data_IF_863535657071
#
_entry.id   IF_863535657071
#
_cell.length_a   1.000
_cell.length_b   1.000
_cell.length_c   1.000
_cell.angle_alpha   90.00
_cell.angle_beta   90.00
_cell.angle_gamma   90.00
#
_symmetry.space_group_name_H-M   'P 1'
#
loop_
_entity.id
_entity.type
_entity.pdbx_description
1 polymer ?
#
# COMPACT_ATOMS: atom_id res chain seq x y z
N UNK A 1 -44.84 5.51 -13.48
CA UNK A 1 -44.17 5.40 -14.82
C UNK A 1 -42.36 5.51 -14.30
N UNK A 2 -42.37 4.75 -14.15
CA UNK A 2 -40.21 5.00 -13.67
C UNK A 2 -39.95 5.89 -15.20
N UNK A 3 -39.34 7.01 -14.77
CA UNK A 3 -38.85 7.77 -15.81
C UNK A 3 -37.42 7.56 -15.26
N UNK A 4 -36.40 6.26 -16.30
CA UNK A 4 -35.16 6.29 -16.07
C UNK A 4 -34.59 7.31 -17.18
N UNK A 5 -33.70 8.44 -16.61
CA UNK A 5 -33.10 9.35 -17.87
C UNK A 5 -31.93 9.25 -18.40
N UNK A 6 -31.53 7.83 -17.82
CA UNK A 6 -30.19 7.04 -18.49
C UNK A 6 -30.29 6.84 -19.77
N UNK A 7 -31.54 6.31 -20.33
CA UNK A 7 -31.76 5.75 -21.76
C UNK A 7 -32.05 6.70 -22.37
N UNK A 8 -32.35 8.20 -22.07
CA UNK A 8 -33.19 9.10 -23.19
C UNK A 8 -34.32 9.15 -23.21
N UNK A 9 -35.03 9.81 -24.12
CA UNK A 9 -36.30 9.51 -24.26
C UNK A 9 -36.87 9.07 -25.49
N UNK A 10 -37.34 7.77 -26.06
CA UNK A 10 -37.34 6.73 -26.77
C UNK A 10 -38.20 7.47 -27.64
N UNK A 11 -38.46 7.22 -29.12
CA UNK A 11 -38.75 8.20 -30.46
C UNK A 11 -39.78 7.76 -30.15
N UNK A 12 -40.99 6.90 -29.49
CA UNK A 12 -42.51 6.74 -28.82
C UNK A 12 -42.59 7.89 -27.79
N UNK A 13 -41.98 8.17 -26.74
CA UNK A 13 -42.45 9.08 -25.55
C UNK A 13 -41.74 10.26 -26.20
N UNK A 14 -40.45 10.83 -27.30
CA UNK A 14 -40.48 11.90 -27.60
C UNK A 14 -41.70 12.60 -28.65
N UNK A 15 -42.32 11.50 -29.52
CA UNK A 15 -43.19 11.64 -30.56
C UNK A 15 -44.24 12.00 -29.63
N UNK A 16 -45.07 11.25 -28.28
CA UNK A 16 -45.86 11.94 -27.30
C UNK A 16 -45.56 13.07 -26.60
N UNK A 17 -44.57 13.75 -26.23
CA UNK A 17 -44.30 14.78 -25.85
C UNK A 17 -44.37 15.94 -27.00
N UNK A 18 -43.82 15.78 -27.75
CA UNK A 18 -43.91 17.23 -28.98
C UNK A 18 -45.48 17.28 -29.56
N UNK A 19 -46.38 15.84 -29.73
CA UNK A 19 -47.37 15.63 -29.91
C UNK A 19 -48.34 16.59 -28.91
N UNK A 20 -48.03 16.18 -27.45
CA UNK A 20 -48.62 16.89 -26.61
C UNK A 20 -48.29 18.55 -26.64
N UNK A 21 -47.43 18.68 -26.58
CA UNK A 21 -46.54 20.27 -26.55
C UNK A 21 -47.11 21.45 -27.75
N UNK A 22 -47.51 20.37 -29.30
CA UNK A 22 -48.56 20.76 -30.33
C UNK A 22 -49.76 21.04 -30.08
N UNK A 23 -50.62 20.09 -29.36
CA UNK A 23 -51.68 20.18 -29.07
C UNK A 23 -52.44 21.22 -28.16
N UNK A 24 -51.55 21.47 -26.93
CA UNK A 24 -50.87 22.69 -25.81
C UNK A 24 -50.92 23.71 -26.63
N UNK A 25 -50.07 24.41 -27.23
CA UNK A 25 -49.97 25.62 -28.49
C UNK A 25 -50.87 25.66 -28.98
N UNK A 26 -52.09 24.54 -29.99
CA UNK A 26 -52.77 24.94 -30.84
C UNK A 26 -54.41 24.87 -30.14
N UNK A 27 -54.16 24.56 -28.83
CA UNK A 27 -55.50 24.82 -28.29
C UNK A 27 -55.52 26.03 -27.24
N UNK A 28 -54.59 26.83 -26.84
CA UNK A 28 -54.30 28.13 -26.57
C UNK A 28 -54.62 29.05 -28.14
N UNK A 29 -53.91 28.51 -29.14
CA UNK A 29 -54.74 29.75 -30.76
C UNK A 29 -56.39 29.60 -30.75
N UNK A 30 -57.08 28.70 -30.95
CA UNK A 30 -58.24 27.86 -30.46
C UNK A 30 -58.95 28.72 -29.83
N UNK A 31 -58.66 28.66 -28.28
CA UNK A 31 -59.37 29.37 -27.26
C UNK A 31 -59.22 30.42 -27.23
N UNK A 32 -58.31 31.62 -28.13
CA UNK A 32 -58.41 32.98 -28.49
C UNK A 32 -59.08 33.73 -29.56
N UNK A 33 -58.91 33.11 -30.05
CA UNK A 33 -59.81 32.84 -31.73
C UNK A 33 -60.94 32.62 -31.50
N UNK A 34 -61.33 31.79 -30.50
CA UNK A 34 -62.88 31.64 -30.14
C UNK A 34 -63.38 32.78 -28.81
N UNK A 35 -62.56 33.73 -28.67
CA UNK A 35 -62.52 34.97 -27.81
C UNK A 35 -63.09 34.18 -26.26
N UNK A 36 -62.67 33.00 -26.03
CA UNK A 36 -63.11 32.43 -24.39
C UNK A 36 -61.54 33.05 -23.79
N UNK A 37 -60.40 32.99 -24.32
CA UNK A 37 -59.62 33.25 -23.75
C UNK A 37 -58.99 35.16 -24.06
N UNK A 38 -58.53 36.24 -23.51
CA UNK A 38 -57.88 37.23 -23.53
C UNK A 38 -56.60 37.16 -24.33
N UNK A 39 -56.22 37.88 -25.08
CA UNK A 39 -55.20 38.05 -26.24
C UNK A 39 -53.79 37.85 -24.91
N UNK A 40 -54.14 38.76 -23.81
CA UNK A 40 -52.94 39.01 -22.21
C UNK A 40 -52.76 37.72 -22.08
N UNK A 41 -53.69 37.11 -21.64
CA UNK A 41 -54.43 35.41 -20.45
C UNK A 41 -53.15 34.56 -22.08
N UNK A 42 -53.83 34.56 -23.58
CA UNK A 42 -52.78 33.83 -24.29
C UNK A 42 -51.03 33.50 -23.99
N UNK A 43 -51.10 35.28 -24.20
CA UNK A 43 -49.80 35.59 -24.14
C UNK A 43 -48.96 34.94 -22.73
N UNK A 44 -49.32 34.68 -21.75
CA UNK A 44 -49.20 34.49 -20.65
C UNK A 44 -48.83 32.69 -20.27
N UNK A 45 -50.08 32.42 -21.02
CA UNK A 45 -49.83 30.67 -21.33
C UNK A 45 -48.66 30.29 -21.90
N UNK A 46 -48.62 31.28 -23.41
CA UNK A 46 -47.09 30.92 -24.22
C UNK A 46 -45.99 30.87 -23.36
N UNK A 47 -45.16 32.32 -23.17
CA UNK A 47 -44.82 32.55 -21.97
C UNK A 47 -44.22 31.57 -20.87
N UNK A 48 -45.25 30.77 -20.67
CA UNK A 48 -45.30 29.53 -19.41
C UNK A 48 -44.92 28.49 -20.22
N UNK A 49 -45.35 27.85 -21.73
CA UNK A 49 -45.02 26.84 -22.55
C UNK A 49 -43.55 27.18 -22.50
N UNK A 50 -43.18 28.46 -23.02
CA UNK A 50 -41.80 28.59 -23.45
C UNK A 50 -40.23 28.28 -22.29
N UNK A 51 -41.01 29.02 -21.14
CA UNK A 51 -40.53 28.50 -20.03
C UNK A 51 -40.00 27.21 -19.08
N UNK A 52 -40.81 26.71 -19.40
CA UNK A 52 -41.03 25.39 -19.23
C UNK A 52 -40.37 24.50 -19.97
N UNK A 53 -40.45 24.37 -21.77
CA UNK A 53 -39.58 23.95 -22.58
C UNK A 53 -37.82 24.39 -22.44
N UNK A 54 -37.51 25.97 -22.08
CA UNK A 54 -36.73 26.02 -21.65
C UNK A 54 -35.79 25.70 -20.32
N UNK A 55 -36.26 25.41 -19.81
CA UNK A 55 -36.41 24.66 -18.49
C UNK A 55 -36.08 23.34 -18.23
N UNK A 56 -36.63 22.42 -19.41
CA UNK A 56 -36.77 21.20 -20.07
C UNK A 56 -34.92 21.21 -20.42
N UNK A 57 -34.63 22.12 -21.63
CA UNK A 57 -33.44 22.22 -22.44
C UNK A 57 -32.47 21.79 -21.76
N UNK A 58 -32.34 22.99 -20.31
CA UNK A 58 -30.91 23.27 -19.11
C UNK A 58 -30.98 21.83 -19.32
N UNK A 59 -32.10 21.43 -18.62
CA UNK A 59 -32.33 19.74 -18.03
C UNK A 59 -31.42 18.91 -18.10
N UNK A 60 -32.03 18.84 -19.85
CA UNK A 60 -31.49 17.91 -20.43
C UNK A 60 -29.77 18.07 -20.78
N UNK A 61 -29.68 19.26 -21.00
CA UNK A 61 -28.13 19.10 -21.58
C UNK A 61 -27.11 19.55 -20.67
N UNK A 62 -27.65 19.82 -19.05
CA UNK A 62 -27.27 19.27 -18.10
C UNK A 62 -26.64 17.77 -17.23
N UNK A 63 -28.01 16.77 -17.68
CA UNK A 63 -27.52 15.40 -17.84
C UNK A 63 -26.86 14.99 -18.86
N UNK A 64 -26.68 15.44 -19.69
CA UNK A 64 -25.70 15.07 -21.21
C UNK A 64 -24.64 15.29 -21.27
N UNK A 65 -24.03 16.31 -19.83
CA UNK A 65 -22.78 17.35 -20.08
C UNK A 65 -22.44 15.92 -18.58
N UNK A 66 -23.24 15.64 -17.46
CA UNK A 66 -22.89 15.23 -16.44
C UNK A 66 -22.37 13.18 -17.03
N UNK A 67 -23.39 12.78 -17.77
CA UNK A 67 -23.08 11.94 -18.49
C UNK A 67 -22.09 11.67 -19.02
N UNK A 68 -21.42 12.69 -20.23
CA UNK A 68 -20.64 12.71 -21.05
C UNK A 68 -19.16 12.73 -20.10
N UNK A 69 -19.60 13.33 -18.80
CA UNK A 69 -18.21 13.79 -18.18
C UNK A 69 -18.11 11.92 -17.42
N UNK A 70 -18.55 11.19 -17.32
CA UNK A 70 -18.80 9.65 -16.44
C UNK A 70 -18.29 9.21 -17.62
N UNK A 71 -18.98 9.38 -18.47
CA UNK A 71 -17.94 7.98 -20.04
C UNK A 71 -16.81 8.40 -20.32
N UNK A 72 -16.29 10.20 -19.73
CA UNK A 72 -14.76 9.98 -20.30
C UNK A 72 -13.81 9.59 -18.64
N UNK A 73 -14.17 9.66 -17.73
CA UNK A 73 -13.63 9.48 -16.38
C UNK A 73 -13.78 7.99 -16.23
N UNK A 74 -14.76 7.11 -17.11
CA UNK A 74 -14.81 5.32 -16.60
C UNK A 74 -13.80 5.20 -18.49
N UNK A 75 -13.77 5.95 -19.50
CA UNK A 75 -12.62 5.81 -20.58
C UNK A 75 -11.33 6.13 -20.19
N UNK A 76 -10.95 7.08 -19.49
CA UNK A 76 -9.41 7.41 -18.91
C UNK A 76 -9.25 6.30 -17.77
N UNK A 77 -10.24 6.07 -16.76
CA UNK A 77 -9.35 4.62 -16.07
C UNK A 77 -9.20 3.38 -16.82
N UNK A 78 -10.44 2.99 -17.72
CA UNK A 78 -10.00 1.94 -18.45
C UNK A 78 -8.56 2.13 -19.30
N UNK A 79 -8.35 3.15 -20.24
CA UNK A 79 -7.09 3.59 -20.56
C UNK A 79 -5.84 3.33 -19.59
N UNK A 80 -5.93 3.70 -18.58
CA UNK A 80 -4.35 3.80 -18.01
C UNK A 80 -4.65 2.84 -16.93
N UNK A 81 -5.34 1.74 -16.34
CA UNK A 81 -5.92 0.24 -15.88
C UNK A 81 -4.33 -0.80 -16.47
N UNK A 82 -4.21 -0.49 -17.40
CA UNK A 82 -3.20 -1.26 -17.65
C UNK A 82 -1.59 -1.01 -17.04
N UNK A 83 -1.34 0.05 -17.13
CA UNK A 83 -0.04 0.75 -16.32
C UNK A 83 -0.44 0.50 -15.09
N UNK A 84 -1.08 0.88 -14.26
CA UNK A 84 -1.83 0.80 -12.95
C UNK A 84 -1.48 -0.85 -12.67
N UNK A 85 -1.98 -1.74 -12.91
CA UNK A 85 -1.69 -3.28 -12.86
C UNK A 85 -0.29 -3.25 -12.85
N UNK A 86 0.66 -3.10 -14.08
CA UNK A 86 1.76 -3.25 -14.33
C UNK A 86 2.61 -2.68 -12.77
N UNK A 87 1.75 -1.22 -12.79
CA UNK A 87 2.67 -0.54 -11.06
C UNK A 87 1.80 -1.21 -9.88
N UNK A 88 0.95 -1.91 -9.59
CA UNK A 88 0.67 -2.31 -8.73
C UNK A 88 1.88 -3.84 -8.21
N UNK A 89 2.22 -4.69 -9.16
CA UNK A 89 3.00 -5.91 -9.43
C UNK A 89 4.12 -6.01 -9.91
N UNK A 90 4.85 -4.33 -10.26
CA UNK A 90 6.28 -4.56 -10.64
C UNK A 90 6.83 -3.36 -9.53
N UNK A 91 5.89 -2.96 -8.47
CA UNK A 91 6.43 -1.92 -7.58
C UNK A 91 5.87 -2.19 -5.70
N UNK A 92 4.62 -1.95 -6.07
CA UNK A 92 3.78 -1.64 -4.70
C UNK A 92 3.23 -3.30 -4.17
N UNK A 93 2.94 -4.07 -4.65
CA UNK A 93 3.27 -5.31 -3.86
C UNK A 93 4.58 -6.11 -3.60
N UNK A 94 5.20 -6.15 -4.37
CA UNK A 94 6.90 -6.02 -3.89
C UNK A 94 7.88 -5.21 -3.08
N UNK A 95 6.89 -4.06 -3.08
CA UNK A 95 7.40 -3.39 -1.73
C UNK A 95 6.12 -3.48 -0.29
N UNK A 96 5.08 -3.70 -0.68
CA UNK A 96 4.68 -3.88 0.44
C UNK A 96 5.25 -5.24 1.82
N UNK A 97 5.21 -6.28 0.34
CA UNK A 97 5.83 -7.86 1.15
C UNK A 97 7.06 -7.87 1.42
N UNK A 98 7.79 -6.99 1.32
CA UNK A 98 9.17 -6.30 1.68
C UNK A 98 8.95 -5.93 2.87
N UNK A 99 8.22 -5.08 3.45
CA UNK A 99 7.96 -4.53 4.26
C UNK A 99 7.38 -4.88 5.74
N UNK A 100 6.60 -6.17 4.95
CA UNK A 100 6.21 -7.39 5.83
C UNK A 100 6.99 -8.37 6.50
N UNK A 101 8.23 -8.24 5.63
CA UNK A 101 9.25 -9.55 5.81
C UNK A 101 9.93 -8.71 6.86
N UNK A 102 10.20 -7.74 6.70
CA UNK A 102 11.29 -6.81 7.85
C UNK A 102 10.35 -6.70 9.03
N UNK A 103 9.17 -6.31 8.99
CA UNK A 103 8.23 -6.43 9.74
C UNK A 103 8.33 -7.50 11.15
N UNK A 104 7.86 -9.08 10.27
CA UNK A 104 8.11 -10.19 10.68
C UNK A 104 9.66 -10.45 11.33
N UNK A 105 10.42 -10.51 10.63
CA UNK A 105 11.92 -11.03 11.10
C UNK A 105 12.06 -10.11 12.41
N UNK A 106 11.62 -8.45 12.90
CA UNK A 106 11.59 -7.95 13.49
C UNK A 106 10.79 -8.87 14.85
N UNK A 107 10.17 -8.88 14.86
CA UNK A 107 8.35 -9.50 15.47
C UNK A 107 9.07 -10.72 16.12
N UNK A 108 9.18 -11.66 14.91
CA UNK A 108 9.09 -13.53 15.17
C UNK A 108 10.12 -14.32 14.26
N UNK A 109 11.41 -13.59 14.25
CA UNK A 109 12.75 -14.04 13.81
C UNK A 109 12.28 -14.41 11.98
N UNK A 110 13.63 -15.01 11.41
CA UNK A 110 13.52 -15.13 9.80
C UNK A 110 12.85 -16.06 9.51
N UNK A 111 12.37 -16.39 8.34
CA UNK A 111 11.45 -17.02 7.76
C UNK A 111 12.30 -18.55 8.06
N UNK A 112 11.36 -19.28 8.68
CA UNK A 112 11.91 -21.16 8.94
C UNK A 112 12.80 -20.75 10.62
N UNK A 113 13.30 -19.90 11.23
CA UNK A 113 13.10 -20.06 12.52
C UNK A 113 12.02 -20.46 13.34
N UNK A 114 12.62 -21.49 14.31
CA UNK A 114 11.49 -22.06 15.44
C UNK A 114 12.62 -21.49 16.86
N UNK A 115 13.21 -20.72 17.03
CA UNK A 115 14.53 -20.45 18.40
C UNK A 115 13.19 -19.29 19.05
N UNK A 116 13.61 -19.25 20.51
CA UNK A 116 12.80 -18.79 21.37
C UNK A 116 13.14 -17.14 21.50
N UNK A 117 12.49 -16.43 21.19
CA UNK A 117 12.45 -14.89 21.13
C UNK A 117 13.24 -14.75 22.74
N UNK A 118 13.40 -15.15 23.70
CA UNK A 118 14.17 -15.21 25.18
C UNK A 118 14.40 -15.85 25.32
N UNK A 119 15.67 -15.80 26.43
CA UNK A 119 16.53 -17.10 27.49
C UNK A 119 17.42 -16.72 28.27
N UNK A 120 17.20 -17.60 29.09
CA UNK A 120 17.60 -16.71 30.54
C UNK A 120 18.54 -18.27 30.90
N UNK A 121 19.79 -16.90 31.24
CA UNK A 121 20.92 -17.39 31.56
C UNK A 121 21.27 -16.72 33.08
N UNK A 122 21.60 -17.81 34.28
CA UNK A 122 21.41 -17.24 35.52
C UNK A 122 20.04 -16.02 36.32
N UNK A 123 20.75 -15.15 36.49
CA UNK A 123 19.56 -14.26 36.50
C UNK A 123 18.92 -13.44 35.59
N UNK A 124 19.48 -13.53 34.55
CA UNK A 124 19.66 -12.43 33.11
C UNK A 124 18.49 -13.14 32.50
N UNK A 125 17.92 -11.74 31.67
CA UNK A 125 16.99 -12.39 30.20
C UNK A 125 17.19 -11.75 29.21
N UNK A 126 17.67 -12.38 28.08
CA UNK A 126 18.54 -12.12 27.20
C UNK A 126 17.33 -12.15 25.49
N UNK A 127 17.04 -11.28 25.26
CA UNK A 127 16.26 -11.40 24.10
C UNK A 127 16.90 -11.30 22.43
N UNK A 128 16.28 -12.10 21.96
CA UNK A 128 16.74 -12.51 20.46
C UNK A 128 16.74 -11.13 19.65
N UNK A 129 17.72 -10.89 18.62
CA UNK A 129 17.88 -9.41 17.69
C UNK A 129 17.82 -10.50 16.46
N UNK A 130 17.61 -10.44 15.47
CA UNK A 130 17.69 -11.40 14.03
C UNK A 130 18.14 -10.60 12.89
N UNK A 131 19.19 -10.70 12.07
CA UNK A 131 19.40 -9.90 10.96
C UNK A 131 18.25 -9.36 9.87
N UNK A 132 18.25 -8.54 9.40
CA UNK A 132 17.40 -7.72 8.64
C UNK A 132 18.30 -7.49 7.54
N UNK A 133 17.77 -8.09 6.43
CA UNK A 133 18.13 -8.08 4.92
C UNK A 133 16.63 -6.81 4.18
N UNK A 134 17.20 -6.07 3.61
CA UNK A 134 15.46 -5.36 2.95
C UNK A 134 16.15 -5.74 1.63
N UNK A 135 15.09 -6.08 0.78
CA UNK A 135 14.77 -6.17 -0.54
C UNK A 135 15.22 -4.89 -1.60
N UNK A 136 15.19 -3.54 -1.10
CA UNK A 136 15.64 -2.40 -1.30
C UNK A 136 16.63 -2.16 -0.78
N UNK A 137 17.45 -1.49 -1.21
CA UNK A 137 18.30 -0.17 -1.15
C UNK A 137 17.69 1.13 -1.01
N UNK A 138 17.98 2.19 -0.39
CA UNK A 138 17.39 3.76 0.15
C UNK A 138 17.39 4.09 -1.31
N UNK A 139 18.20 4.14 -2.51
CA UNK A 139 18.32 4.66 -3.74
C UNK A 139 17.39 3.81 -4.89
N UNK A 140 16.89 2.77 -4.30
CA UNK A 140 16.11 1.25 -5.22
C UNK A 140 14.81 1.84 -4.74
N UNK A 141 14.51 2.33 -4.10
CA UNK A 141 12.68 2.10 -3.52
C UNK A 141 12.20 3.11 -4.70
N UNK A 142 10.87 1.92 -5.18
CA UNK A 142 9.98 2.06 -5.86
C UNK A 142 9.70 3.74 -5.68
N UNK A 143 8.94 4.82 -6.30
CA UNK A 143 8.21 5.99 -6.67
C UNK A 143 7.17 5.97 -7.13
N UNK A 144 6.25 6.09 -6.78
CA UNK A 144 4.64 6.06 -7.08
C UNK A 144 4.89 7.75 -7.87
N UNK A 145 3.47 7.83 -8.58
CA UNK A 145 2.92 9.16 -9.27
C UNK A 145 1.45 9.04 -9.20
N UNK A 146 0.76 9.97 -9.32
CA UNK A 146 -0.56 10.78 -9.03
C UNK A 146 -1.40 9.82 -9.44
N UNK A 147 -1.55 8.40 -9.58
CA UNK A 147 -2.66 7.60 -9.73
C UNK A 147 -2.00 6.05 -8.75
N UNK A 148 -1.34 6.47 -7.99
CA UNK A 148 -1.10 5.48 -6.71
C UNK A 148 -0.54 6.56 -6.30
N UNK A 149 -1.38 7.14 -4.92
CA UNK A 149 -0.85 7.66 -3.99
C UNK A 149 0.24 8.10 -2.76
N UNK A 150 1.38 7.02 -2.62
CA UNK A 150 2.27 6.58 -1.67
C UNK A 150 2.45 7.21 -1.08
N UNK A 151 2.63 7.73 0.09
CA UNK A 151 3.90 8.75 0.71
C UNK A 151 5.28 8.00 0.61
N UNK A 152 6.06 8.37 -0.26
CA UNK A 152 7.08 7.61 -0.45
C UNK A 152 8.26 8.18 1.02
N UNK A 153 7.83 9.32 1.50
CA UNK A 153 8.60 9.67 2.70
C UNK A 153 8.61 8.04 3.80
N UNK A 154 7.15 7.61 4.26
CA UNK A 154 7.09 6.46 5.36
C UNK A 154 7.64 5.27 4.26
N UNK A 155 7.69 5.24 3.01
CA UNK A 155 8.73 4.41 2.82
C UNK A 155 10.37 4.13 2.76
N UNK A 156 10.74 5.39 2.50
CA UNK A 156 11.93 6.14 2.82
C UNK A 156 12.28 5.73 4.55
N UNK A 157 11.45 6.39 5.24
CA UNK A 157 12.14 6.04 6.48
C UNK A 157 12.16 4.68 6.97
N UNK A 158 11.09 3.49 6.91
CA UNK A 158 11.40 2.00 6.56
C UNK A 158 13.06 1.71 6.81
N UNK A 159 13.35 2.14 5.49
CA UNK A 159 14.60 1.70 4.95
C UNK A 159 15.71 2.23 5.22
N UNK A 160 15.84 3.43 5.78
CA UNK A 160 16.32 4.21 6.72
C UNK A 160 16.83 3.51 8.11
N UNK A 161 15.66 3.23 9.04
CA UNK A 161 15.76 2.47 9.82
C UNK A 161 16.30 1.45 10.35
N UNK A 162 16.35 0.32 8.77
CA UNK A 162 16.55 -0.91 8.46
C UNK A 162 17.76 -1.09 8.23
N UNK A 163 18.34 0.30 7.72
CA UNK A 163 20.01 0.25 7.32
C UNK A 163 20.32 0.60 8.66
N UNK A 164 20.07 1.33 9.82
CA UNK A 164 20.92 1.95 10.93
C UNK A 164 20.40 0.71 12.11
N UNK A 165 19.74 0.05 12.27
CA UNK A 165 19.36 -1.39 12.62
C UNK A 165 20.35 -2.47 12.21
N UNK A 166 20.59 -2.84 10.78
CA UNK A 166 21.46 -3.50 10.43
C UNK A 166 22.88 -3.26 10.33
N UNK A 167 23.31 -2.17 10.54
CA UNK A 167 24.74 -1.44 10.71
C UNK A 167 24.83 -2.15 12.15
N UNK A 168 23.98 -1.52 13.63
CA UNK A 168 24.28 -1.31 14.96
C UNK A 168 25.00 -2.84 15.38
N UNK A 169 23.35 -3.75 14.36
CA UNK A 169 23.78 -5.18 14.28
C UNK A 169 24.84 -5.79 14.12
N UNK A 170 25.44 -5.36 12.89
CA UNK A 170 27.16 -6.07 12.38
C UNK A 170 27.95 -5.96 13.61
N UNK A 171 27.80 -4.44 13.98
CA UNK A 171 28.53 -3.75 15.45
C UNK A 171 28.70 -4.85 15.89
N UNK A 172 27.80 -4.71 16.72
CA UNK A 172 26.95 -5.91 17.99
C UNK A 172 27.90 -7.37 17.81
N UNK A 173 27.52 -8.06 16.19
CA UNK A 173 28.49 -9.08 16.13
C UNK A 173 29.50 -9.16 16.38
N UNK A 174 30.29 -8.20 15.23
CA UNK A 174 32.02 -8.02 15.93
C UNK A 174 32.45 -7.49 17.02
N UNK A 175 31.57 -7.00 18.15
CA UNK A 175 32.08 -6.31 19.24
C UNK A 175 31.77 -8.36 19.81
N UNK A 176 31.18 -8.62 19.89
CA UNK A 176 31.02 -10.22 20.87
C UNK A 176 32.06 -10.91 19.75
N UNK A 177 32.43 -11.13 18.30
CA UNK A 177 33.43 -11.46 18.47
C UNK A 177 34.86 -11.27 18.65
N UNK A 178 34.89 -10.11 19.20
CA UNK A 178 35.99 -9.57 19.81
C UNK A 178 36.08 -10.08 21.21
N UNK A 179 34.97 -10.27 21.87
CA UNK A 179 34.80 -10.69 23.45
C UNK A 179 34.98 -12.19 23.49
N UNK A 180 34.69 -12.85 22.33
CA UNK A 180 35.08 -14.42 22.38
C UNK A 180 36.37 -14.85 22.83
N UNK A 181 37.09 -13.88 21.75
CA UNK A 181 38.49 -13.92 21.61
C UNK A 181 39.42 -13.34 22.42
N UNK A 182 38.92 -12.66 22.90
CA UNK A 182 39.81 -11.56 24.32
C UNK A 182 39.43 -12.59 25.79
N UNK A 183 37.82 -13.38 26.24
CA UNK A 183 37.85 -13.56 27.54
C UNK A 183 37.74 -14.77 27.26
N UNK A 184 37.74 -15.95 26.08
CA UNK A 184 37.67 -17.01 25.93
C UNK A 184 38.75 -17.58 25.95
N UNK A 185 40.26 -17.87 26.74
CA UNK A 185 41.03 -18.76 26.76
C UNK A 185 41.28 -19.84 26.07
N UNK A 186 40.29 -20.73 26.25
CA UNK A 186 40.23 -21.73 26.18
C UNK A 186 39.14 -22.33 24.77
N UNK A 187 38.49 -21.31 23.81
CA UNK A 187 38.19 -21.29 22.86
C UNK A 187 38.91 -22.00 21.55
N UNK A 188 38.78 -23.37 21.02
CA UNK A 188 39.43 -23.84 20.12
C UNK A 188 39.11 -23.73 18.39
N UNK A 189 37.92 -22.57 18.77
CA UNK A 189 37.15 -22.38 17.88
C UNK A 189 38.02 -21.49 16.27
N UNK A 190 37.41 -22.04 15.17
CA UNK A 190 38.00 -20.88 13.79
C UNK A 190 37.06 -20.23 13.52
N UNK A 191 37.89 -18.94 12.75
CA UNK A 191 37.13 -17.56 12.65
C UNK A 191 35.80 -17.48 12.84
N UNK A 192 35.27 -18.57 11.28
CA UNK A 192 34.17 -18.84 10.90
C UNK A 192 33.24 -19.17 12.29
N UNK A 193 33.57 -20.18 12.80
CA UNK A 193 32.88 -20.50 13.93
C UNK A 193 32.62 -18.92 15.21
N UNK A 194 33.65 -18.76 15.34
CA UNK A 194 33.92 -17.72 16.19
C UNK A 194 32.44 -16.85 15.68
N UNK A 195 32.29 -16.30 14.20
CA UNK A 195 31.58 -15.65 13.68
C UNK A 195 29.97 -16.49 14.04
N UNK A 196 30.06 -16.87 13.81
CA UNK A 196 28.75 -18.33 13.79
C UNK A 196 28.22 -17.72 15.23
N UNK A 197 29.04 -17.89 16.07
CA UNK A 197 28.87 -18.05 17.71
C UNK A 197 28.40 -16.73 18.22
N UNK A 198 29.39 -15.46 17.47
CA UNK A 198 28.50 -13.98 18.06
C UNK A 198 27.06 -13.78 17.34
N UNK A 199 26.72 -14.65 16.05
CA UNK A 199 25.32 -14.16 15.70
C UNK A 199 24.19 -15.26 16.38
N UNK A 200 24.66 -16.39 16.87
CA UNK A 200 23.86 -17.15 17.65
C UNK A 200 23.95 -16.66 18.97
N UNK A 201 24.78 -15.82 19.43
CA UNK A 201 24.82 -14.77 20.83
C UNK A 201 23.61 -13.95 20.74
N UNK A 202 23.80 -13.37 19.45
CA UNK A 202 22.56 -12.04 19.35
C UNK A 202 21.44 -12.96 19.13
N UNK A 203 21.13 -14.07 18.41
CA UNK A 203 19.90 -14.89 18.08
C UNK A 203 19.76 -15.86 19.27
N UNK A 204 20.02 -16.15 20.49
CA UNK A 204 19.73 -16.70 21.04
C UNK A 204 19.92 -18.33 21.16
N UNK A 205 19.63 -18.93 19.80
CA UNK A 205 19.45 -19.75 19.48
C UNK A 205 19.57 -19.83 17.68
N UNK A 206 19.62 -21.04 16.95
CA UNK A 206 19.62 -21.26 15.13
C UNK A 206 18.06 -22.14 15.61
N UNK A 207 17.59 -22.76 16.29
CA UNK A 207 15.99 -23.29 16.38
C UNK A 207 15.85 -24.49 15.39
N UNK A 208 16.58 -24.87 14.87
CA UNK A 208 17.00 -25.81 13.56
C UNK A 208 17.52 -27.63 14.11
N UNK A 209 18.78 -27.11 14.64
CA UNK A 209 19.37 -27.96 16.04
C UNK A 209 20.90 -27.73 16.64
N UNK A 210 20.49 -27.74 17.97
CA UNK A 210 21.03 -27.82 18.86
C UNK A 210 23.06 -27.97 18.43
N UNK A 211 23.81 -27.24 17.83
CA UNK A 211 25.09 -27.34 17.56
C UNK A 211 25.72 -28.58 19.01
N UNK A 212 26.14 -29.59 19.35
CA UNK A 212 26.71 -29.65 20.59
C UNK A 212 27.54 -29.06 21.18
N UNK A 213 28.42 -27.95 20.48
CA UNK A 213 29.10 -27.02 20.84
C UNK A 213 28.59 -26.07 21.62
N UNK A 214 27.63 -25.46 20.72
CA UNK A 214 26.49 -24.06 20.79
C UNK A 214 26.27 -24.48 22.47
N UNK A 215 25.24 -25.61 22.63
CA UNK A 215 24.80 -25.54 23.68
C UNK A 215 26.15 -25.95 24.89
N UNK A 216 27.12 -26.16 24.71
CA UNK A 216 28.42 -26.23 25.82
C UNK A 216 28.94 -24.76 26.36
N UNK A 217 28.72 -23.72 25.31
CA UNK A 217 29.44 -22.72 25.23
C UNK A 217 28.37 -21.39 25.42
N UNK A 218 26.97 -21.44 25.12
CA UNK A 218 26.08 -20.72 25.14
C UNK A 218 25.60 -19.87 26.28
N UNK A 219 25.95 -20.80 27.78
CA UNK A 219 25.96 -19.86 28.82
C UNK A 219 27.19 -18.84 29.17
N UNK A 220 27.88 -19.17 28.48
CA UNK A 220 29.50 -18.21 28.66
C UNK A 220 29.42 -17.15 27.61
N UNK A 221 28.84 -17.14 26.44
CA UNK A 221 28.65 -16.56 25.50
C UNK A 221 27.86 -15.66 25.21
N UNK A 222 26.70 -15.98 25.49
CA UNK A 222 25.12 -15.23 25.78
C UNK A 222 25.77 -14.24 26.69
N UNK A 223 25.98 -14.45 27.83
CA UNK A 223 26.28 -12.96 28.80
C UNK A 223 27.53 -12.11 28.06
N UNK A 224 28.40 -12.21 27.05
CA UNK A 224 28.99 -11.32 27.00
C UNK A 224 28.51 -9.71 26.22
N UNK A 225 27.09 -10.04 26.02
CA UNK A 225 26.19 -9.19 25.38
C UNK A 225 26.13 -7.89 26.58
N UNK A 226 26.33 -8.47 28.30
CA UNK A 226 26.63 -7.33 29.51
C UNK A 226 27.78 -6.46 29.15
N UNK A 227 28.66 -7.22 28.58
CA UNK A 227 29.61 -5.92 28.33
C UNK A 227 30.02 -5.28 27.11
N UNK A 228 28.88 -5.04 26.35
CA UNK A 228 27.92 -4.27 25.23
C UNK A 228 27.09 -3.68 25.52
N UNK A 229 26.66 -2.78 26.49
CA UNK A 229 25.18 -2.59 26.94
C UNK A 229 24.83 -1.26 26.23
N UNK A 230 25.85 -0.23 25.95
CA UNK A 230 25.29 1.02 24.79
C UNK A 230 24.74 -0.28 23.27
N UNK A 231 25.56 -1.02 22.81
CA UNK A 231 24.94 -1.50 21.71
C UNK A 231 23.88 -2.26 21.68
N UNK A 232 23.65 -3.22 22.55
CA UNK A 232 22.38 -3.86 23.03
C UNK A 232 21.21 -2.23 23.70
N UNK A 233 21.06 -1.41 23.93
CA UNK A 233 20.16 -0.55 23.89
C UNK A 233 19.91 -0.04 22.86
N UNK A 234 20.59 0.26 21.97
CA UNK A 234 20.44 0.82 20.74
C UNK A 234 19.89 0.11 19.99
N UNK A 235 20.44 -1.31 19.84
CA UNK A 235 19.59 -2.26 18.91
C UNK A 235 18.01 -2.53 19.28
N UNK A 236 17.66 -2.64 20.68
CA UNK A 236 16.25 -2.51 21.27
C UNK A 236 15.50 -1.17 20.73
N UNK A 237 16.21 -0.31 21.17
CA UNK A 237 15.50 1.09 20.35
C UNK A 237 15.33 1.28 19.02
N UNK A 238 16.23 1.09 18.10
CA UNK A 238 16.27 0.85 16.54
C UNK A 238 15.21 -0.19 16.10
N UNK A 239 15.08 -1.86 16.44
CA UNK A 239 13.68 -2.78 16.89
C UNK A 239 12.67 -1.90 16.85
N UNK A 240 12.52 -0.97 17.48
CA UNK A 240 10.94 -0.30 18.62
C UNK A 240 10.92 0.46 17.04
N UNK A 241 12.00 1.17 16.67
CA UNK A 241 11.77 2.43 15.49
C UNK A 241 11.33 1.73 14.36
N UNK A 242 12.05 0.44 13.57
CA UNK A 242 11.52 0.16 12.65
C UNK A 242 10.32 -0.59 12.53
N UNK A 243 9.65 -1.32 13.39
CA UNK A 243 8.46 -1.70 13.51
C UNK A 243 7.28 -0.82 14.02
N UNK A 244 7.67 0.37 14.75
CA UNK A 244 7.59 1.23 13.86
C UNK A 244 6.91 2.06 12.78
N UNK A 245 8.04 2.55 12.38
CA UNK A 245 8.04 2.89 10.71
C UNK A 245 7.22 1.79 10.11
N UNK A 246 7.51 0.37 9.86
CA UNK A 246 6.76 -0.52 9.09
C UNK A 246 5.21 -0.59 9.38
N UNK A 247 4.97 -0.30 10.93
CA UNK A 247 3.31 -0.13 10.95
C UNK A 247 2.52 1.04 10.37
N UNK A 248 3.81 2.68 10.60
CA UNK A 248 3.29 3.51 9.96
C UNK A 248 3.07 3.28 8.07
N UNK A 249 4.18 3.07 7.41
CA UNK A 249 4.23 2.32 6.09
C UNK A 249 3.01 1.54 5.90
N UNK A 250 2.44 0.29 6.50
CA UNK A 250 1.47 -0.43 6.16
C UNK A 250 0.15 0.54 6.25
N UNK A 251 0.14 1.55 7.26
CA UNK A 251 -1.34 1.63 7.38
C UNK A 251 -1.77 3.02 6.33
N UNK A 252 -0.70 3.32 5.48
CA UNK A 252 -0.32 4.33 4.27
C UNK A 252 -0.88 3.34 2.89
N UNK A 253 0.07 1.78 2.85
CA UNK A 253 0.03 1.60 1.48
C UNK A 253 -1.59 0.85 1.71
N UNK A 254 -1.58 -0.30 2.51
CA UNK A 254 -3.09 -0.74 2.69
C UNK A 254 -4.00 0.05 1.81
N UNK A 255 -4.57 1.07 2.57
CA UNK A 255 -5.36 1.57 1.87
C UNK A 255 -5.30 2.62 0.26
N UNK A 256 -4.64 2.77 0.25
CA UNK A 256 -4.03 3.43 -1.38
C UNK A 256 -3.94 1.98 -1.91
N UNK A 257 -3.86 0.50 -2.05
CA UNK A 257 -3.71 -0.53 -2.44
C UNK A 257 -5.32 -0.82 -2.61
N UNK A 258 -6.19 -0.48 -1.81
CA UNK A 258 -7.48 -0.64 -1.89
C UNK A 258 -8.49 0.10 -2.86
N UNK A 259 -8.02 1.38 -2.19
CA UNK A 259 -8.62 2.42 -2.98
C UNK A 259 -8.25 2.29 -4.62
N UNK A 260 -7.12 2.44 -4.70
CA UNK A 260 -6.61 2.08 -6.26
C UNK A 260 -7.03 0.85 -7.28
N UNK A 261 -7.03 -0.08 -6.61
CA UNK A 261 -8.40 -1.50 -7.17
C UNK A 261 -9.16 -1.46 -7.28
N UNK A 262 -10.01 -0.04 -6.31
CA UNK A 262 -11.64 0.17 -6.68
C UNK A 262 -11.46 1.01 -7.34
N UNK A 263 -11.04 1.91 -7.75
CA UNK A 263 -10.96 3.18 -8.69
C UNK A 263 -10.75 2.79 -9.49
N UNK A 264 -10.33 1.96 -10.32
CA UNK A 264 -9.76 1.38 -11.60
C UNK A 264 -10.42 -0.35 -11.68
N UNK A 265 -11.60 -0.52 -10.66
CA UNK A 265 -11.95 -1.49 -11.14
C UNK A 265 -11.09 -3.00 -11.56
N UNK A 266 -9.91 -3.12 -10.57
CA UNK A 266 -8.70 -4.49 -10.44
C UNK A 266 -9.63 -5.59 -9.45
N UNK A 267 -9.77 -6.98 -10.04
CA UNK A 267 -9.81 -8.15 -9.18
C UNK A 267 -8.41 -8.32 -8.54
N UNK A 268 -8.21 -8.90 -7.85
CA UNK A 268 -7.41 -9.12 -6.91
C UNK A 268 -6.86 -10.67 -8.07
N UNK A 269 -7.58 -11.42 -8.38
CA UNK A 269 -6.95 -12.34 -9.27
C UNK A 269 -6.38 -11.76 -10.68
N UNK A 270 -6.68 -10.23 -11.01
CA UNK A 270 -5.91 -9.77 -12.23
C UNK A 270 -4.10 -9.36 -11.70
N UNK A 271 -4.35 -9.70 -10.53
CA UNK A 271 -2.88 -9.50 -10.07
C UNK A 271 -1.88 -10.84 -10.23
N UNK A 272 -1.11 -10.88 -10.48
CA UNK A 272 -0.17 -12.39 -10.63
C UNK A 272 0.45 -11.99 -9.06
N UNK A 273 0.75 -13.39 -8.99
CA UNK A 273 1.17 -13.78 -7.75
C UNK A 273 2.37 -13.43 -7.00
N UNK A 274 2.21 -12.48 -5.76
CA UNK A 274 2.36 -13.17 -4.93
C UNK A 274 4.08 -12.82 -4.17
N UNK A 275 4.76 -12.22 -5.54
CA UNK A 275 6.50 -12.72 -5.63
C UNK A 275 6.96 -11.58 -5.24
N UNK A 276 8.13 -12.19 -3.97
CA UNK A 276 8.93 -10.81 -3.40
C UNK A 276 10.31 -10.88 -4.76
N UNK A 277 10.43 -9.69 -4.18
CA UNK A 277 11.77 -9.39 -5.41
C UNK A 277 12.85 -10.39 -4.96
N UNK A 278 13.41 -11.12 -5.75
CA UNK A 278 14.81 -11.79 -6.04
C UNK A 278 15.94 -11.21 -5.81
N UNK A 279 16.70 -11.75 -4.58
CA UNK A 279 18.03 -10.99 -4.41
C UNK A 279 18.36 -10.12 -4.69
N UNK A 280 18.92 -9.44 -5.02
CA UNK A 280 20.02 -8.38 -5.00
C UNK A 280 20.39 -8.21 -6.27
N UNK A 281 20.18 -8.27 -7.46
CA UNK A 281 20.33 -8.08 -8.39
C UNK A 281 19.72 -6.62 -9.32
N UNK A 282 20.16 -5.81 -9.47
CA UNK A 282 19.81 -4.42 -9.74
C UNK A 282 18.85 -4.36 -10.79
N UNK A 283 17.35 -4.48 -10.61
CA UNK A 283 16.52 -4.26 -11.86
C UNK A 283 16.57 -2.92 -12.18
N UNK A 284 17.57 -1.98 -12.53
CA UNK A 284 18.27 -0.97 -14.00
C UNK A 284 19.43 -2.24 -14.58
N UNK A 285 18.88 -1.96 -15.66
CA UNK A 285 18.28 -1.18 -17.02
C UNK A 285 16.96 -1.89 -17.56
N UNK A 286 16.33 -0.77 -17.68
CA UNK A 286 14.71 -0.75 -18.58
C UNK A 286 14.11 -0.14 -18.45
N UNK A 287 14.77 1.40 -18.52
CA UNK A 287 13.51 2.76 -18.80
C UNK A 287 14.63 3.51 -18.94
N UNK A 288 14.82 3.71 -20.81
CA UNK A 288 15.62 4.47 -21.19
C UNK A 288 15.07 4.94 -22.52
#
# INVERSE_FOLDING_TARGET
MDFSLEDGLSTKQTAVIIGGAILLVLSIIVATDQQILSIQGAGLLMDGVLTIGTLGYVFLTYSMVSQMRRDIEIRERHQFRPNIIERLESALLPLRRDIQRIRRIIRDGEPGWNGPNETVIGESVYRSYHEVKPGYGTQSIPRFTAHIDVDNGLTYDVYQSVEKYSDTYQEAVYEIQRLILEELDDFEGDSDQVQDFAVLALKVDDGVRGHSLWDAWKDEIVPLRDEIPDLMSELDELRNDVNTACHKAFREIDPVLNETLKEYSISEDELGPDSPPERGDSLAPALR
#
